data_IF_652588766403
#
_entry.id   IF_652588766403
#
_cell.length_a   1.000
_cell.length_b   1.000
_cell.length_c   1.000
_cell.angle_alpha   90.00
_cell.angle_beta   90.00
_cell.angle_gamma   90.00
#
_symmetry.space_group_name_H-M   'P 1'
#
loop_
_entity.id
_entity.type
_entity.pdbx_description
1 polymer ?
#
# COMPACT_ATOMS: atom_id res chain seq x y z
N UNK A 1 -15.93 -27.36 -11.27
CA UNK A 1 -14.97 -26.68 -11.73
C UNK A 1 -14.94 -25.28 -11.90
N UNK A 2 -16.11 -24.50 -12.49
CA UNK A 2 -15.83 -23.16 -12.44
C UNK A 2 -15.90 -21.84 -11.09
N UNK A 3 -16.38 -22.76 -9.85
CA UNK A 3 -16.01 -22.58 -8.56
C UNK A 3 -14.80 -22.11 -8.14
N UNK A 4 -13.68 -23.55 -8.66
CA UNK A 4 -12.44 -23.64 -8.23
C UNK A 4 -11.63 -22.60 -9.41
N UNK A 5 -11.92 -22.66 -10.56
CA UNK A 5 -11.05 -21.79 -11.39
C UNK A 5 -11.22 -20.00 -11.21
N UNK A 6 -12.13 -20.08 -10.38
CA UNK A 6 -12.81 -18.44 -10.09
C UNK A 6 -11.77 -18.14 -8.54
N UNK A 7 -11.91 -19.25 -8.35
CA UNK A 7 -11.28 -19.02 -6.89
C UNK A 7 -9.54 -18.86 -6.81
N UNK A 8 -9.01 -20.05 -8.16
CA UNK A 8 -7.92 -19.38 -8.55
C UNK A 8 -7.41 -18.35 -9.27
N UNK A 9 -8.42 -17.63 -10.14
CA UNK A 9 -7.98 -16.36 -10.71
C UNK A 9 -8.00 -15.32 -9.25
N UNK A 10 -8.92 -15.58 -8.56
CA UNK A 10 -8.41 -14.34 -7.65
C UNK A 10 -7.07 -14.70 -6.84
N UNK A 11 -6.85 -16.21 -6.60
CA UNK A 11 -5.59 -16.02 -5.97
C UNK A 11 -4.65 -15.78 -6.89
N UNK A 12 -4.16 -15.87 -8.00
CA UNK A 12 -3.28 -15.33 -8.99
C UNK A 12 -3.35 -13.59 -8.91
N UNK A 13 -4.51 -12.90 -8.42
CA UNK A 13 -4.54 -11.68 -8.53
C UNK A 13 -4.23 -11.36 -7.55
N UNK A 14 -4.19 -11.65 -6.29
CA UNK A 14 -3.68 -10.87 -5.38
C UNK A 14 -2.36 -11.45 -4.72
N UNK A 15 -1.58 -12.45 -5.78
CA UNK A 15 -0.31 -12.67 -6.05
C UNK A 15 0.11 -11.61 -6.44
N UNK A 16 -0.24 -10.91 -7.44
CA UNK A 16 0.32 -10.09 -8.36
C UNK A 16 0.40 -8.73 -7.47
N UNK A 17 -1.27 -8.52 -7.04
CA UNK A 17 -0.96 -7.02 -5.69
C UNK A 17 -0.24 -7.43 -5.34
N UNK A 18 0.44 -8.45 -4.68
CA UNK A 18 1.29 -8.43 -3.12
C UNK A 18 2.56 -8.16 -4.18
N UNK A 19 3.04 -8.85 -5.01
CA UNK A 19 4.52 -8.22 -6.10
C UNK A 19 4.43 -6.97 -6.61
N UNK A 20 3.65 -6.32 -6.77
CA UNK A 20 3.47 -4.89 -7.24
C UNK A 20 3.74 -3.60 -5.79
N UNK A 21 3.55 -4.58 -5.57
CA UNK A 21 3.46 -3.86 -3.86
C UNK A 21 4.53 -3.71 -3.21
N UNK A 22 4.93 -5.17 -3.04
CA UNK A 22 6.20 -4.93 -2.54
C UNK A 22 7.33 -4.44 -2.99
N UNK A 23 7.50 -4.63 -4.38
CA UNK A 23 8.45 -3.52 -5.44
C UNK A 23 8.50 -1.90 -4.80
N UNK A 24 6.75 -1.10 -4.80
CA UNK A 24 6.83 0.09 -4.23
C UNK A 24 6.94 0.47 -2.69
N UNK A 25 7.19 -0.68 -2.26
CA UNK A 25 7.64 -0.23 -0.75
C UNK A 25 9.19 -0.71 -0.70
N UNK A 26 9.54 -1.30 -1.55
CA UNK A 26 11.20 -1.47 -1.75
C UNK A 26 11.55 0.29 -1.97
N UNK A 27 11.15 0.45 -3.03
CA UNK A 27 11.42 1.94 -4.45
C UNK A 27 11.19 2.80 -2.81
N UNK A 28 10.05 2.62 -2.33
CA UNK A 28 9.64 3.98 -1.45
C UNK A 28 10.81 3.81 -0.22
N UNK A 29 11.19 2.74 0.71
CA UNK A 29 12.47 2.46 1.39
C UNK A 29 13.24 3.00 1.08
N UNK A 30 14.05 3.16 -0.66
CA UNK A 30 15.15 3.61 -0.87
C UNK A 30 14.85 5.02 -0.88
N UNK A 31 13.88 5.35 -1.46
CA UNK A 31 13.52 7.01 -1.35
C UNK A 31 13.82 7.39 0.27
N UNK A 32 13.28 6.41 1.10
CA UNK A 32 13.45 7.24 2.28
C UNK A 32 14.64 6.96 2.95
N UNK A 33 15.83 6.12 2.84
CA UNK A 33 17.10 6.30 2.91
C UNK A 33 17.78 7.24 2.80
N UNK A 34 17.92 7.68 1.29
CA UNK A 34 18.02 8.49 0.55
C UNK A 34 18.13 10.22 0.93
N UNK A 35 16.74 10.41 1.23
CA UNK A 35 16.05 11.32 1.87
C UNK A 35 16.95 11.52 3.46
N UNK A 36 17.23 10.80 4.07
CA UNK A 36 17.53 10.11 5.33
C UNK A 36 18.94 11.22 5.21
N UNK A 37 19.80 10.43 4.46
CA UNK A 37 20.98 10.12 3.98
C UNK A 37 21.45 11.86 3.34
N UNK A 38 20.26 12.66 2.54
CA UNK A 38 20.88 14.01 2.33
C UNK A 38 20.40 14.91 2.75
N UNK A 39 19.65 14.77 3.67
CA UNK A 39 18.77 16.46 4.81
C UNK A 39 18.90 15.68 6.13
N UNK A 40 19.16 14.40 6.45
CA UNK A 40 19.39 14.13 8.17
C UNK A 40 18.54 14.36 8.56
N UNK A 41 17.05 13.85 8.04
CA UNK A 41 15.86 13.81 8.63
C UNK A 41 15.36 12.33 8.50
N UNK A 42 14.42 12.11 9.34
CA UNK A 42 14.00 10.58 9.12
C UNK A 42 11.82 11.00 9.44
N UNK A 43 11.54 10.53 8.33
CA UNK A 43 9.82 10.32 8.37
C UNK A 43 9.61 9.57 9.79
N UNK A 44 9.91 8.69 9.74
CA UNK A 44 10.06 6.96 10.80
C UNK A 44 9.11 7.83 12.12
N UNK A 45 8.34 7.30 12.60
CA UNK A 45 7.37 7.81 13.69
C UNK A 45 7.69 6.70 14.45
N UNK A 46 8.32 6.57 15.73
CA UNK A 46 7.87 5.65 16.71
C UNK A 46 6.94 6.19 18.12
N UNK A 47 5.97 5.75 18.29
CA UNK A 47 4.58 5.68 18.73
C UNK A 47 4.82 5.07 20.53
N UNK A 48 5.53 4.20 20.08
CA UNK A 48 6.02 2.76 21.65
C UNK A 48 6.96 3.81 22.35
N UNK A 49 8.14 4.58 21.99
CA UNK A 49 9.17 5.41 22.46
C UNK A 49 8.15 6.73 23.46
N UNK A 50 7.33 7.21 23.20
CA UNK A 50 7.21 8.17 23.75
C UNK A 50 6.85 8.24 25.41
N UNK A 51 7.51 8.76 26.05
CA UNK A 51 6.93 9.12 27.77
C UNK A 51 5.89 8.28 28.82
N UNK A 52 6.23 7.39 28.77
CA UNK A 52 4.51 6.86 29.54
C UNK A 52 4.31 7.70 30.85
N UNK A 53 5.33 8.70 31.26
CA UNK A 53 4.96 9.77 32.79
C UNK A 53 4.73 10.38 32.26
N UNK A 54 3.21 11.13 32.81
CA UNK A 54 3.15 12.27 32.86
C UNK A 54 2.30 12.67 31.17
N UNK A 55 2.34 12.66 30.11
CA UNK A 55 1.58 13.00 28.85
C UNK A 55 -0.01 12.83 28.73
N UNK A 56 -0.21 14.18 29.18
CA UNK A 56 -1.03 14.20 28.75
C UNK A 56 -1.41 14.24 27.44
N UNK A 57 -0.92 13.23 26.01
CA UNK A 57 -1.33 13.67 25.26
C UNK A 57 -2.58 12.63 24.98
N UNK A 58 -3.18 13.32 24.31
CA UNK A 58 -4.89 12.56 23.96
C UNK A 58 -4.69 11.11 22.87
N UNK A 59 -5.07 10.39 22.57
CA UNK A 59 -5.16 9.45 21.35
C UNK A 59 -5.17 10.02 19.80
N UNK A 60 -5.73 11.19 19.85
CA UNK A 60 -6.02 12.30 18.42
C UNK A 60 -4.85 12.79 18.25
N UNK A 61 -4.19 12.96 19.42
CA UNK A 61 -2.67 13.77 18.92
C UNK A 61 -1.87 12.63 18.42
N UNK A 62 -1.66 11.85 18.53
CA UNK A 62 -1.15 10.60 18.16
C UNK A 62 -1.46 10.23 16.91
N UNK A 63 -3.11 10.37 16.04
CA UNK A 63 -3.18 10.25 15.38
C UNK A 63 -3.12 11.69 13.89
N UNK A 64 -2.65 12.60 14.52
CA UNK A 64 -2.35 13.67 13.85
C UNK A 64 -1.20 13.40 13.58
N UNK A 65 -0.10 13.19 14.66
CA UNK A 65 1.15 12.99 13.83
C UNK A 65 1.56 12.01 12.87
N UNK A 66 0.87 10.90 12.98
CA UNK A 66 0.44 9.90 11.35
C UNK A 66 0.12 10.69 10.27
N UNK A 67 -0.63 11.61 9.95
CA UNK A 67 -1.74 12.81 9.24
C UNK A 67 -0.27 13.17 9.25
N UNK A 68 0.14 14.25 9.92
CA UNK A 68 1.46 15.10 9.29
C UNK A 68 2.67 14.62 8.92
N UNK A 69 2.87 13.23 9.10
CA UNK A 69 4.13 12.40 8.68
C UNK A 69 3.49 11.94 6.97
N UNK A 70 2.75 11.82 6.96
CA UNK A 70 1.77 11.37 5.53
C UNK A 70 1.86 12.45 4.75
N UNK A 71 1.79 13.88 5.02
CA UNK A 71 1.93 15.23 4.40
C UNK A 71 3.20 15.16 4.00
N UNK A 72 4.05 15.42 4.98
CA UNK A 72 5.30 15.66 4.65
C UNK A 72 5.89 14.53 3.35
N UNK A 73 5.93 13.60 4.17
CA UNK A 73 5.97 12.45 2.97
C UNK A 73 5.50 12.54 1.91
N UNK A 74 4.51 12.91 0.93
CA UNK A 74 3.75 13.92 -0.03
C UNK A 74 4.52 14.93 -0.33
N UNK A 75 4.82 15.66 0.32
CA UNK A 75 5.88 16.33 0.05
C UNK A 75 6.96 16.53 -0.29
N UNK A 76 7.55 15.39 0.39
CA UNK A 76 9.04 15.06 -0.06
C UNK A 76 8.91 14.46 -1.78
N UNK A 77 8.02 13.40 -1.75
CA UNK A 77 7.73 12.92 -3.39
C UNK A 77 7.73 14.04 -4.25
N UNK A 78 6.78 15.15 -4.18
CA UNK A 78 6.85 16.54 -4.95
C UNK A 78 8.31 16.93 -5.13
N UNK A 79 8.60 17.12 -4.11
CA UNK A 79 10.25 17.85 -4.24
C UNK A 79 11.11 16.97 -4.87
N UNK A 80 11.31 15.76 -4.49
CA UNK A 80 12.33 14.97 -5.32
C UNK A 80 11.91 14.85 -6.67
N UNK A 81 10.89 14.15 -6.88
CA UNK A 81 9.89 13.89 -8.28
C UNK A 81 9.89 14.78 -8.70
N UNK A 82 9.54 16.32 -8.48
CA UNK A 82 9.58 17.54 -9.31
C UNK A 82 8.29 17.31 -10.44
N UNK A 83 7.23 16.09 -10.03
CA UNK A 83 5.82 16.05 -10.83
C UNK A 83 4.75 16.39 -10.36
N UNK A 84 4.77 17.03 -8.71
CA UNK A 84 3.99 16.92 -8.08
C UNK A 84 3.77 16.55 -6.65
N UNK A 85 2.59 16.31 -5.94
CA UNK A 85 2.69 15.51 -4.69
C UNK A 85 2.07 14.44 -4.59
N UNK A 86 2.19 13.61 -3.99
CA UNK A 86 1.82 11.94 -3.86
C UNK A 86 0.39 12.17 -3.96
N UNK A 87 -0.28 11.27 -4.68
CA UNK A 87 -1.70 10.83 -4.68
C UNK A 87 -2.38 9.95 -4.13
N UNK A 88 -1.99 8.74 -3.61
CA UNK A 88 -2.28 7.69 -2.86
C UNK A 88 -1.47 7.80 -1.61
N UNK A 89 -2.37 6.58 -0.45
CA UNK A 89 -1.70 6.18 0.48
C UNK A 89 -2.10 4.42 0.49
N UNK A 90 -0.89 3.77 1.03
CA UNK A 90 -1.41 2.14 1.12
C UNK A 90 -0.57 1.79 2.69
N UNK A 91 -1.82 1.20 3.25
CA UNK A 91 -1.46 1.06 4.93
C UNK A 91 -1.98 -0.47 5.27
N UNK A 92 -2.00 -0.90 6.69
CA UNK A 92 -3.01 -1.86 6.90
C UNK A 92 -3.98 -1.19 7.97
N UNK A 93 -4.84 -2.40 7.80
CA UNK A 93 -5.68 -2.29 8.71
C UNK A 93 -6.06 -1.33 10.30
N UNK A 94 -4.95 -1.31 10.26
CA UNK A 94 -4.94 -1.30 12.00
C UNK A 94 -4.81 0.70 11.78
N UNK A 95 -3.70 1.07 10.99
CA UNK A 95 -3.33 2.80 10.77
C UNK A 95 -4.74 3.17 9.59
N UNK A 96 -5.27 2.40 9.04
CA UNK A 96 -6.52 2.90 8.26
C UNK A 96 -7.53 3.31 9.30
N UNK A 97 -7.61 2.70 10.26
CA UNK A 97 -8.66 2.98 11.47
C UNK A 97 -8.42 4.27 12.19
N UNK A 98 -7.20 3.99 11.99
CA UNK A 98 -6.71 5.06 13.34
C UNK A 98 -6.76 6.60 12.17
N UNK A 99 -6.71 6.43 10.76
CA UNK A 99 -6.89 7.29 9.85
C UNK A 99 -8.54 7.70 9.82
N UNK A 100 -9.32 7.36 9.92
CA UNK A 100 -10.35 7.33 9.53
C UNK A 100 -10.87 8.16 10.92
N UNK A 101 -10.65 7.84 11.76
CA UNK A 101 -11.38 8.51 12.97
C UNK A 101 -10.35 10.40 13.07
N UNK A 102 -9.80 10.51 12.16
CA UNK A 102 -9.50 12.07 11.69
C UNK A 102 -10.57 12.77 11.46
N UNK A 103 -10.88 14.32 11.77
CA UNK A 103 -11.60 15.05 11.37
C UNK A 103 -11.59 15.39 9.53
N UNK A 104 -10.71 15.22 9.48
CA UNK A 104 -10.11 16.02 7.77
C UNK A 104 -10.41 14.50 6.81
N UNK A 105 -10.59 13.53 7.80
CA UNK A 105 -10.73 12.13 6.40
C UNK A 105 -12.31 12.13 6.02
N UNK A 106 -12.31 12.02 4.74
CA UNK A 106 -13.41 12.02 3.99
C UNK A 106 -13.89 10.35 3.60
N UNK A 107 -14.69 9.92 4.21
CA UNK A 107 -15.01 8.48 3.91
C UNK A 107 -15.56 8.25 2.43
N UNK A 108 -15.03 7.11 1.58
CA UNK A 108 -15.84 6.54 0.51
C UNK A 108 -17.04 6.31 0.33
N UNK A 109 -17.65 7.28 -0.13
CA UNK A 109 -19.25 6.29 -0.17
C UNK A 109 -19.81 4.94 -0.78
N UNK A 110 -18.55 4.68 -1.68
CA UNK A 110 -18.31 3.37 -2.04
C UNK A 110 -17.88 2.39 -1.37
N UNK A 111 -17.53 2.35 0.00
CA UNK A 111 -17.01 1.25 0.69
C UNK A 111 -17.54 -0.12 0.61
N UNK A 112 -19.10 -0.19 0.46
CA UNK A 112 -19.84 -1.20 0.81
C UNK A 112 -20.53 -1.77 -0.60
N UNK A 113 -19.81 -0.95 -2.01
CA UNK A 113 -20.34 -1.45 -3.07
C UNK A 113 -19.13 -1.82 -3.88
N UNK A 114 -17.69 -2.03 -3.50
CA UNK A 114 -16.05 -2.68 -3.97
C UNK A 114 -16.76 -4.08 -3.83
N UNK A 115 -16.98 -4.49 -4.85
CA UNK A 115 -17.44 -6.03 -5.76
C UNK A 115 -16.28 -6.78 -4.61
N UNK A 116 -16.47 -7.62 -4.07
CA UNK A 116 -15.67 -8.82 -3.32
C UNK A 116 -13.97 -9.30 -4.43
N UNK A 117 -14.06 -8.94 -5.65
CA UNK A 117 -13.42 -9.43 -6.41
C UNK A 117 -12.04 -8.36 -6.84
N UNK A 118 -11.89 -7.50 -5.67
CA UNK A 118 -11.18 -6.63 -6.17
C UNK A 118 -9.71 -6.79 -5.60
N UNK A 119 -9.40 -8.43 -5.40
CA UNK A 119 -8.59 -8.44 -5.01
C UNK A 119 -8.11 -8.22 -3.80
N UNK A 120 -6.85 -8.12 -3.15
CA UNK A 120 -6.76 -7.68 -1.20
C UNK A 120 -6.90 -5.98 -1.14
N UNK A 121 -6.72 -5.06 -1.94
CA UNK A 121 -6.78 -3.97 -1.85
C UNK A 121 -7.99 -3.43 -1.91
N UNK A 122 -8.00 -2.33 -1.01
CA UNK A 122 -9.69 -1.34 -1.36
C UNK A 122 -9.77 -0.10 -0.91
N UNK A 123 -10.20 0.28 -1.71
CA UNK A 123 -9.95 1.84 -1.09
C UNK A 123 -11.46 2.33 0.50
N UNK A 124 -10.51 3.05 1.17
CA UNK A 124 -11.31 3.53 2.27
C UNK A 124 -12.10 4.40 1.88
N UNK A 125 -10.92 5.95 1.40
CA UNK A 125 -11.74 7.12 1.39
C UNK A 125 -10.56 7.92 1.50
N UNK A 126 -10.57 9.02 1.29
CA UNK A 126 -9.04 10.27 0.91
C UNK A 126 -9.17 11.06 2.30
N UNK A 127 -7.62 11.03 2.02
CA UNK A 127 -7.05 12.01 3.16
C UNK A 127 -6.05 13.36 2.68
N UNK A 128 -6.97 14.32 2.55
CA UNK A 128 -6.32 15.91 2.13
C UNK A 128 -5.65 15.48 0.53
N UNK A 129 -6.61 15.05 0.12
CA UNK A 129 -6.57 14.60 -1.76
C UNK A 129 -5.87 13.18 -1.89
N UNK A 130 -5.19 13.15 -0.95
CA UNK A 130 -4.85 11.55 -1.17
C UNK A 130 -5.98 10.33 -0.71
N UNK A 131 -5.73 9.49 -2.15
CA UNK A 131 -6.92 8.76 -1.83
C UNK A 131 -6.05 7.19 -0.97
N UNK A 132 -6.63 6.96 -0.05
CA UNK A 132 -6.53 5.71 0.98
C UNK A 132 -6.82 4.41 0.77
N UNK A 133 -5.81 3.33 0.61
CA UNK A 133 -6.39 1.96 0.22
C UNK A 133 -5.56 1.61 1.60
N UNK A 134 -6.11 0.42 1.72
CA UNK A 134 -5.98 -0.49 2.43
C UNK A 134 -5.63 -2.04 2.36
N UNK A 135 -4.44 -2.89 2.02
CA UNK A 135 -3.98 -4.15 1.85
C UNK A 135 -4.45 -5.57 3.25
N UNK A 136 -5.38 -5.33 2.54
CA UNK A 136 -5.60 -6.71 3.92
C UNK A 136 -4.23 -7.88 3.43
N UNK A 137 -3.54 -8.09 2.69
CA UNK A 137 -2.61 -9.23 3.09
C UNK A 137 -1.19 -8.82 4.19
N UNK A 138 -1.45 -7.31 4.46
CA UNK A 138 -0.29 -7.11 5.48
C UNK A 138 -1.20 -7.25 6.89
N UNK A 139 0.28 -7.69 7.52
CA UNK A 139 -0.07 -8.07 9.30
C UNK A 139 -0.71 -7.09 9.51
N UNK A 140 -1.57 -7.29 10.97
CA UNK A 140 -2.22 -5.94 11.65
C UNK A 140 -0.75 -5.28 12.40
N UNK A 141 -0.33 -5.67 12.57
CA UNK A 141 1.08 -5.56 13.05
C UNK A 141 1.70 -4.20 12.55
N UNK A 142 1.46 -4.49 10.88
CA UNK A 142 2.75 -4.14 9.74
C UNK A 142 3.07 -2.41 10.11
N UNK A 143 4.45 -2.44 10.41
CA UNK A 143 4.46 -0.54 10.71
C UNK A 143 4.60 0.00 9.51
N UNK A 144 4.27 -0.12 8.24
CA UNK A 144 4.91 0.01 7.36
C UNK A 144 3.43 1.37 6.58
N UNK A 145 4.12 2.27 5.82
CA UNK A 145 3.02 3.37 5.31
C UNK A 145 4.04 3.58 3.78
N UNK A 146 3.38 3.56 2.60
CA UNK A 146 3.44 3.85 1.46
C UNK A 146 2.22 4.91 0.82
N UNK A 147 3.33 6.04 0.82
CA UNK A 147 3.11 7.14 -0.12
C UNK A 147 3.47 7.41 -1.13
N UNK A 148 2.30 7.03 -1.71
CA UNK A 148 3.19 7.47 -3.58
C UNK A 148 2.08 8.17 -4.25
N UNK A 149 2.69 8.13 -5.81
CA UNK A 149 2.33 9.35 -6.84
C UNK A 149 2.02 8.19 -7.84
N UNK A 150 0.92 7.74 -8.36
CA UNK A 150 0.59 7.20 -9.99
C UNK A 150 0.08 8.65 -10.85
N UNK A 151 1.13 8.64 -11.37
CA UNK A 151 0.95 9.63 -12.47
C UNK A 151 0.30 8.98 -13.64
N UNK A 152 1.14 9.80 -15.29
CA UNK A 152 0.74 9.53 -16.22
C UNK A 152 1.68 8.43 -17.05
N UNK A 153 1.55 8.16 -18.35
CA UNK A 153 2.55 6.90 -18.90
C UNK A 153 3.63 7.28 -18.99
N UNK A 154 3.93 8.56 -19.37
CA UNK A 154 4.52 9.20 -19.40
C UNK A 154 6.64 9.51 -18.05
N UNK A 155 5.65 9.55 -16.62
CA UNK A 155 5.96 9.85 -15.92
C UNK A 155 6.77 8.66 -15.22
N UNK A 156 7.85 8.57 -14.25
CA UNK A 156 8.66 7.49 -13.90
C UNK A 156 8.07 6.73 -12.97
N UNK A 157 8.31 5.57 -12.45
CA UNK A 157 7.73 5.01 -11.36
C UNK A 157 7.80 3.36 -11.73
N UNK A 158 6.75 2.54 -11.41
CA UNK A 158 6.75 1.08 -11.45
C UNK A 158 5.43 1.27 -12.51
N UNK A 159 6.11 0.12 -13.74
CA UNK A 159 5.25 0.10 -15.09
C UNK A 159 4.99 -1.68 -15.10
N UNK A 160 3.55 -1.73 -15.19
CA UNK A 160 2.65 -2.73 -15.00
C UNK A 160 2.90 -3.66 -16.91
N UNK A 161 3.32 -4.53 -17.02
CA UNK A 161 3.38 -4.97 -18.49
C UNK A 161 2.54 -6.51 -18.33
N UNK A 162 1.23 -6.09 -18.59
CA UNK A 162 0.98 -7.83 -18.57
C UNK A 162 1.15 -8.13 -20.09
N UNK A 163 1.53 -9.51 -20.08
CA UNK A 163 1.84 -10.13 -21.90
C UNK A 163 0.69 -11.06 -21.34
N UNK A 164 -0.09 -11.73 -20.76
CA UNK A 164 -1.21 -12.94 -20.36
C UNK A 164 -1.70 -12.33 -19.26
N UNK A 165 -2.55 -11.68 -19.16
CA UNK A 165 -3.42 -12.02 -17.77
C UNK A 165 -4.02 -12.92 -16.80
N UNK A 166 -4.75 -13.73 -17.56
CA UNK A 166 -4.70 -15.16 -16.78
C UNK A 166 -5.33 -15.86 -17.99
N UNK A 167 -4.98 -17.36 -17.94
CA UNK A 167 -5.30 -18.31 -18.66
C UNK A 167 -5.74 -19.70 -18.09
N UNK A 168 -6.53 -19.77 -18.32
CA UNK A 168 -6.92 -21.60 -17.63
C UNK A 168 -6.74 -23.01 -18.37
N UNK A 169 -6.46 -23.44 -17.88
CA UNK A 169 -5.91 -24.47 -18.66
C UNK A 169 -6.75 -26.01 -17.72
N UNK A 170 -7.45 -27.22 -18.63
CA UNK A 170 -8.04 -27.50 -18.20
C UNK A 170 -7.53 -29.40 -18.66
N UNK A 171 -6.88 -30.10 -17.32
CA UNK A 171 -6.59 -31.37 -18.17
C UNK A 171 -7.40 -32.77 -17.43
N UNK A 172 -7.60 -33.67 -17.61
CA UNK A 172 -7.76 -35.19 -16.29
C UNK A 172 -6.26 -35.69 -16.69
N UNK A 173 -5.59 -36.01 -15.42
CA UNK A 173 -5.13 -36.71 -14.79
C UNK A 173 -4.83 -38.26 -15.48
N UNK A 174 -3.81 -38.78 -15.86
CA UNK A 174 -3.15 -39.68 -16.11
C UNK A 174 -3.15 -40.57 -14.74
N UNK A 175 -4.54 -41.79 -15.07
CA UNK A 175 -4.45 -42.90 -14.18
C UNK A 175 -5.59 -42.39 -12.80
N UNK A 176 -5.92 -41.52 -12.26
CA UNK A 176 -6.63 -41.38 -11.17
C UNK A 176 -8.41 -40.62 -12.03
N UNK A 177 -8.17 -40.10 -13.49
CA UNK A 177 -9.51 -39.25 -14.33
C UNK A 177 -10.10 -38.23 -13.92
N UNK A 178 -8.99 -37.86 -12.50
CA UNK A 178 -9.06 -36.32 -11.91
C UNK A 178 -9.46 -35.52 -12.49
N UNK A 179 -10.40 -34.42 -12.80
CA UNK A 179 -9.38 -33.22 -13.50
C UNK A 179 -8.75 -32.29 -12.76
N UNK A 180 -7.76 -31.58 -13.00
CA UNK A 180 -6.55 -31.21 -12.74
C UNK A 180 -7.31 -29.66 -13.67
N UNK A 181 -7.15 -28.33 -12.78
CA UNK A 181 -7.22 -27.26 -13.34
C UNK A 181 -6.04 -26.18 -13.11
N UNK A 182 -5.41 -25.52 -13.57
CA UNK A 182 -4.34 -25.08 -13.50
C UNK A 182 -4.43 -23.37 -14.20
N UNK A 183 -4.07 -22.53 -13.69
CA UNK A 183 -3.90 -21.05 -14.29
C UNK A 183 -2.54 -20.26 -14.23
N UNK A 184 -2.46 -19.73 -15.31
CA UNK A 184 -1.64 -18.70 -15.31
C UNK A 184 -1.22 -17.50 -15.73
N UNK A 185 -0.72 -17.20 -15.30
CA UNK A 185 -0.11 -15.59 -15.98
C UNK A 185 1.26 -15.26 -15.91
N UNK A 186 1.26 -14.12 -17.33
CA UNK A 186 2.80 -13.51 -17.28
C UNK A 186 2.85 -12.08 -17.84
N UNK A 187 3.60 -11.62 -16.84
CA UNK A 187 3.58 -10.04 -16.85
C UNK A 187 4.79 -9.85 -16.51
N UNK A 188 5.64 -8.77 -17.18
CA UNK A 188 6.53 -8.03 -16.40
C UNK A 188 6.48 -6.82 -15.54
N UNK A 189 7.22 -6.23 -14.67
CA UNK A 189 6.79 -5.38 -13.54
C UNK A 189 8.58 -4.81 -13.66
N UNK A 190 8.17 -3.60 -14.40
CA UNK A 190 9.64 -2.83 -14.75
C UNK A 190 10.03 -1.33 -13.97
N UNK A 191 10.81 -0.90 -13.77
CA UNK A 191 11.08 0.10 -12.75
C UNK A 191 11.37 0.98 -14.33
N UNK A 192 10.56 2.02 -14.37
CA UNK A 192 10.67 3.05 -15.89
C UNK A 192 11.53 4.57 -15.18
N UNK A 193 11.86 5.21 -16.35
CA UNK A 193 12.18 6.20 -16.05
C UNK A 193 13.90 6.60 -15.40
N UNK A 194 14.06 8.17 -14.72
CA UNK A 194 15.06 8.40 -14.09
C UNK A 194 14.94 8.30 -12.46
N UNK A 195 15.32 7.63 -12.28
CA UNK A 195 14.54 7.70 -10.03
C UNK A 195 13.40 7.21 -9.97
N UNK A 196 13.09 6.21 -10.43
CA UNK A 196 11.70 5.96 -10.47
C UNK A 196 11.49 5.41 -8.92
N UNK A 197 12.32 5.87 -7.81
CA UNK A 197 12.45 5.50 -6.40
C UNK A 197 11.54 6.93 -5.81
N UNK A 198 11.81 7.92 -6.48
CA UNK A 198 11.36 9.35 -6.33
C UNK A 198 9.65 9.40 -6.20
N UNK A 199 9.02 8.51 -6.91
CA UNK A 199 7.86 8.97 -6.76
C UNK A 199 7.36 7.79 -5.83
N UNK A 200 7.59 7.22 -4.83
CA UNK A 200 7.46 6.68 -3.94
C UNK A 200 7.78 6.87 -2.66
N UNK A 201 7.25 6.20 -1.43
CA UNK A 201 8.07 6.81 0.12
C UNK A 201 7.31 6.05 0.93
N UNK A 202 8.09 5.40 1.38
CA UNK A 202 7.54 4.13 2.85
C UNK A 202 8.40 4.90 3.74
N UNK A 203 7.55 5.30 4.92
CA UNK A 203 8.31 4.97 5.96
C UNK A 203 7.38 4.27 7.17
N UNK A 204 8.18 4.15 8.24
CA UNK A 204 7.41 3.29 9.67
C UNK A 204 6.68 3.98 10.64
N UNK A 205 5.68 3.35 11.05
CA UNK A 205 5.07 4.25 12.06
C UNK A 205 5.34 2.81 13.21
N UNK A 206 5.89 2.92 14.20
CA UNK A 206 5.88 1.90 15.32
C UNK A 206 4.49 2.49 16.57
N UNK A 207 4.32 1.16 16.33
CA UNK A 207 3.32 1.56 17.44
C UNK A 207 3.55 0.53 18.81
N UNK A 208 2.19 1.36 19.87
CA UNK A 208 2.37 1.19 21.19
C UNK A 208 2.10 -0.08 21.60
N UNK A 209 2.74 -1.14 22.23
CA UNK A 209 2.39 -2.37 22.14
C UNK A 209 0.66 -2.92 22.61
N UNK A 210 0.28 -2.26 23.08
CA UNK A 210 -1.38 -2.12 23.62
C UNK A 210 -2.09 -1.48 21.86
N UNK A 211 -1.33 -0.90 21.09
CA UNK A 211 -2.23 -0.73 20.02
C UNK A 211 -2.41 0.91 19.79
N UNK A 212 -3.17 1.13 18.46
CA UNK A 212 -3.64 2.46 18.16
C UNK A 212 -4.96 2.34 18.69
N UNK A 213 -5.59 1.73 19.15
CA UNK A 213 -6.88 1.61 19.53
C UNK A 213 -7.18 0.76 20.82
N UNK A 214 -7.12 1.76 21.65
CA UNK A 214 -7.30 1.29 23.55
C UNK A 214 -8.73 1.88 24.19
#
# INVERSE_FOLDING_TARGET
>A
VSMVENALVNEVSQSINKHILGNAFALGATNSTNFAATEGQSLNLNLGSLPTVGTFENQSTFQRRIFSRILAAANVVANRGRRGPANFIVCNSQIATALQDISQFVTAPFANTISQNNGSLYPVGSLAGLTCYVDQNMKWNDTRVLVGRKGTDDEPGLKFMPYMMAESIQTIAEGSMSPKIAVKSRYALVEAGFRPETMYFTFTVTLPSAGLIV
#
